data_IF_050340069986
#
_entry.id   IF_050340069986
#
_cell.length_a   1.000
_cell.length_b   1.000
_cell.length_c   1.000
_cell.angle_alpha   90.00
_cell.angle_beta   90.00
_cell.angle_gamma   90.00
#
_symmetry.space_group_name_H-M   'P 1'
#
loop_
_entity.id
_entity.type
_entity.pdbx_description
1 polymer ?
#
# COMPACT_ATOMS: atom_id res chain seq x y z
N UNK A 1 -8.43 23.08 2.99
CA UNK A 1 -8.95 21.33 2.99
C UNK A 1 -10.53 21.55 2.38
N UNK A 2 -11.11 20.46 1.44
CA UNK A 2 -9.99 20.07 0.27
C UNK A 2 -8.93 20.52 -0.51
N UNK A 3 -7.54 19.57 0.04
CA UNK A 3 -6.42 19.40 -0.70
C UNK A 3 -5.60 18.66 0.06
N UNK A 4 -5.76 17.67 0.42
CA UNK A 4 -5.09 16.42 0.98
C UNK A 4 -3.77 16.72 2.40
N UNK A 5 -4.49 16.64 3.30
CA UNK A 5 -3.27 16.33 4.50
C UNK A 5 -4.25 15.91 5.69
N UNK A 6 -5.36 16.24 6.17
CA UNK A 6 -5.85 16.49 7.55
C UNK A 6 -7.73 15.56 7.34
N UNK A 7 -7.22 14.36 8.36
CA UNK A 7 -8.64 13.10 7.90
C UNK A 7 -9.73 14.00 8.80
N UNK A 8 -10.39 14.73 9.01
CA UNK A 8 -11.67 15.02 9.46
C UNK A 8 -12.39 15.05 7.95
N UNK A 9 -13.80 13.85 8.19
CA UNK A 9 -14.74 14.14 7.24
C UNK A 9 -16.15 15.26 8.15
N UNK A 10 -16.36 16.33 7.41
CA UNK A 10 -17.38 16.96 7.53
C UNK A 10 -18.65 16.43 7.41
N UNK A 11 -19.14 16.35 8.66
CA UNK A 11 -20.57 15.19 8.83
C UNK A 11 -21.90 16.16 8.63
N UNK A 12 -21.74 17.71 8.78
CA UNK A 12 -22.89 18.65 8.87
C UNK A 12 -21.96 19.90 8.11
N UNK A 13 -22.46 20.55 7.38
CA UNK A 13 -22.45 22.15 7.08
C UNK A 13 -21.12 22.57 6.23
N UNK A 14 -20.79 23.41 6.01
CA UNK A 14 -19.60 23.60 5.28
C UNK A 14 -18.52 24.49 6.01
N UNK A 15 -17.45 24.06 5.34
CA UNK A 15 -15.97 24.72 5.83
C UNK A 15 -16.26 26.54 5.80
N UNK A 16 -15.73 27.21 6.60
CA UNK A 16 -15.56 28.53 6.23
C UNK A 16 -14.49 28.88 5.21
N UNK A 17 -15.02 30.09 4.39
CA UNK A 17 -14.01 30.66 3.43
C UNK A 17 -12.81 31.04 4.05
N UNK A 18 -11.96 31.53 3.50
CA UNK A 18 -10.47 32.08 3.97
C UNK A 18 -10.69 33.56 4.04
N UNK A 19 -11.59 33.77 5.21
CA UNK A 19 -12.32 35.49 5.13
C UNK A 19 -11.40 35.47 6.80
N UNK A 20 -10.52 36.50 6.53
CA UNK A 20 -9.60 36.78 7.14
C UNK A 20 -10.48 37.53 8.90
N UNK A 21 -12.02 37.63 8.86
CA UNK A 21 -12.69 38.54 9.78
C UNK A 21 -13.72 37.96 10.23
N UNK A 22 -14.25 36.58 9.43
CA UNK A 22 -15.81 35.96 9.87
C UNK A 22 -15.42 35.48 11.61
N UNK A 23 -16.65 35.45 12.89
CA UNK A 23 -16.84 35.10 13.51
C UNK A 23 -17.04 33.92 13.62
N UNK A 24 -16.61 32.47 12.66
CA UNK A 24 -17.29 31.53 12.35
C UNK A 24 -16.18 30.01 12.91
N UNK A 25 -16.45 29.13 13.43
CA UNK A 25 -16.31 28.03 13.86
C UNK A 25 -16.77 26.58 13.08
N UNK A 26 -15.83 25.94 12.81
CA UNK A 26 -16.12 24.38 12.62
C UNK A 26 -15.77 23.43 14.03
N UNK A 27 -16.94 23.00 14.61
CA UNK A 27 -16.86 22.02 15.83
C UNK A 27 -16.72 20.51 15.34
N UNK A 28 -15.98 19.98 16.68
CA UNK A 28 -15.92 18.82 16.35
C UNK A 28 -16.77 18.02 16.93
N UNK A 29 -17.38 16.50 16.49
CA UNK A 29 -18.99 16.18 16.65
C UNK A 29 -18.78 15.84 18.36
N UNK A 30 -17.44 15.51 19.18
CA UNK A 30 -17.49 15.17 20.37
C UNK A 30 -17.71 16.33 21.30
N UNK A 31 -17.52 17.40 20.61
CA UNK A 31 -17.76 19.11 21.21
C UNK A 31 -19.21 19.23 20.86
N UNK A 32 -19.85 19.18 19.94
CA UNK A 32 -20.85 19.66 19.35
C UNK A 32 -22.08 19.12 20.34
N UNK A 33 -21.79 17.51 20.69
CA UNK A 33 -22.75 16.88 21.24
C UNK A 33 -22.82 16.84 22.71
N UNK A 34 -21.43 17.25 23.40
CA UNK A 34 -21.69 17.64 24.71
C UNK A 34 -22.28 18.89 25.33
N UNK A 35 -22.07 19.97 24.27
CA UNK A 35 -22.64 21.47 24.25
C UNK A 35 -24.28 21.40 23.67
N UNK A 36 -24.91 20.46 23.21
CA UNK A 36 -26.19 20.58 22.44
C UNK A 36 -25.84 21.45 21.31
N UNK A 37 -24.45 21.32 20.47
CA UNK A 37 -24.62 22.57 18.91
C UNK A 37 -24.97 21.60 18.18
N UNK A 38 -25.82 22.54 17.04
CA UNK A 38 -25.92 22.44 15.88
C UNK A 38 -25.30 23.13 14.96
N UNK A 39 -25.41 22.77 13.80
CA UNK A 39 -25.17 24.37 12.33
C UNK A 39 -26.03 25.28 12.28
N UNK A 40 -25.37 26.21 12.59
CA UNK A 40 -25.97 27.72 12.51
C UNK A 40 -26.38 28.43 13.86
N UNK A 41 -26.10 27.75 15.42
CA UNK A 41 -25.98 27.80 16.46
C UNK A 41 -24.81 29.01 16.64
N UNK A 42 -24.79 29.52 17.66
CA UNK A 42 -23.90 30.50 18.50
C UNK A 42 -23.59 29.82 19.68
N UNK A 43 -21.88 29.98 19.75
CA UNK A 43 -21.33 29.52 21.31
C UNK A 43 -20.13 30.78 21.46
N UNK A 44 -20.48 31.18 22.73
CA UNK A 44 -19.18 32.29 23.55
C UNK A 44 -17.94 31.93 23.66
N UNK A 45 -16.83 32.17 22.68
CA UNK A 45 -15.78 32.73 23.68
C UNK A 45 -15.07 33.74 23.26
N UNK A 46 -14.03 33.72 24.25
CA UNK A 46 -13.18 35.64 24.44
C UNK A 46 -14.40 36.45 24.26
N UNK A 47 -15.32 36.32 25.24
CA UNK A 47 -16.63 37.62 25.32
C UNK A 47 -17.38 37.59 23.75
N UNK A 48 -17.19 36.71 23.04
CA UNK A 48 -17.58 37.05 21.59
C UNK A 48 -18.55 36.37 21.08
N UNK A 49 -19.77 36.25 20.19
CA UNK A 49 -20.80 35.11 19.98
C UNK A 49 -19.78 34.61 18.57
N UNK A 50 -19.75 33.22 18.75
CA UNK A 50 -19.28 32.68 17.08
C UNK A 50 -20.19 31.91 16.47
N UNK A 51 -20.73 31.71 15.40
CA UNK A 51 -21.36 30.93 14.44
C UNK A 51 -20.54 29.67 14.32
N UNK A 52 -21.48 28.53 14.64
CA UNK A 52 -21.05 27.03 14.11
C UNK A 52 -21.59 27.09 12.83
N UNK A 53 -20.49 26.53 11.69
CA UNK A 53 -21.15 26.78 10.14
C UNK A 53 -20.61 25.24 9.94
N UNK A 54 -19.97 24.75 10.77
CA UNK A 54 -19.96 23.06 10.33
C UNK A 54 -19.95 22.29 11.26
N UNK A 55 -19.73 20.72 11.72
CA UNK A 55 -19.32 19.64 12.25
C UNK A 55 -18.67 19.11 11.75
N UNK A 56 -17.71 18.37 12.09
CA UNK A 56 -16.43 17.28 11.64
C UNK A 56 -16.44 16.46 12.47
N UNK A 57 -15.83 15.16 12.12
CA UNK A 57 -16.11 13.89 12.56
C UNK A 57 -14.11 13.68 11.96
N UNK A 58 -13.12 13.25 13.21
CA UNK A 58 -12.17 12.62 12.83
C UNK A 58 -11.99 11.04 13.31
N UNK A 59 -13.11 10.47 14.09
CA UNK A 59 -13.45 9.08 14.25
C UNK A 59 -12.53 8.88 15.90
N UNK A 60 -11.90 10.27 16.43
CA UNK A 60 -11.81 9.55 17.60
C UNK A 60 -12.47 10.93 18.62
N UNK A 61 -11.99 10.55 19.55
CA UNK A 61 -12.30 11.46 21.05
C UNK A 61 -11.93 12.70 21.11
N UNK A 62 -10.77 12.68 20.84
CA UNK A 62 -9.61 13.61 20.89
C UNK A 62 -9.66 14.74 20.10
N UNK A 63 -9.79 14.07 18.54
CA UNK A 63 -9.79 15.37 17.57
C UNK A 63 -11.04 16.34 17.63
N UNK A 64 -12.07 15.11 18.14
CA UNK A 64 -13.70 15.30 17.96
C UNK A 64 -14.15 16.66 19.49
N UNK A 65 -12.94 16.86 19.60
CA UNK A 65 -12.96 17.55 21.07
C UNK A 65 -12.59 19.16 21.42
N UNK A 66 -12.37 19.57 19.68
CA UNK A 66 -11.75 20.92 19.47
C UNK A 66 -12.64 21.81 18.46
N UNK A 67 -12.35 22.80 18.33
CA UNK A 67 -12.86 23.98 17.35
C UNK A 67 -12.19 24.33 16.44
N UNK A 68 -12.30 24.75 15.17
CA UNK A 68 -11.28 25.06 14.15
C UNK A 68 -11.96 26.91 13.90
N UNK A 69 -11.14 27.67 13.71
CA UNK A 69 -11.48 28.82 13.63
C UNK A 69 -10.73 29.68 12.43
N UNK A 70 -10.81 30.55 11.82
CA UNK A 70 -9.60 31.47 11.11
C UNK A 70 -8.94 31.92 11.94
N UNK A 71 -7.25 31.90 11.45
CA UNK A 71 -6.18 32.17 12.33
C UNK A 71 -6.19 33.48 12.37
N UNK A 72 -6.36 34.29 11.49
CA UNK A 72 -6.52 35.93 12.05
C UNK A 72 -7.74 36.20 13.13
N UNK A 73 -8.40 35.55 13.16
CA UNK A 73 -9.88 36.02 14.31
C UNK A 73 -9.21 34.62 15.59
N UNK A 74 -8.43 33.91 15.89
CA UNK A 74 -8.21 33.43 16.89
C UNK A 74 -7.08 34.95 17.47
N UNK A 75 -6.24 34.44 16.67
CA UNK A 75 -4.99 35.29 16.67
C UNK A 75 -5.56 36.93 17.49
N UNK A 76 -6.49 37.86 17.22
CA UNK A 76 -7.12 38.93 17.88
C UNK A 76 -7.95 38.80 18.81
N UNK A 77 -8.82 37.28 18.90
CA UNK A 77 -9.44 37.00 20.34
C UNK A 77 -8.64 36.77 21.17
N UNK A 78 -7.45 36.68 21.13
CA UNK A 78 -6.28 35.90 21.69
C UNK A 78 -4.96 36.80 22.68
N UNK A 79 -5.36 37.80 21.58
CA UNK A 79 -4.09 39.25 22.06
C UNK A 79 -3.07 38.67 21.83
N UNK A 80 -2.63 38.19 20.51
CA UNK A 80 -1.56 37.35 19.96
C UNK A 80 -1.65 37.99 18.44
N UNK A 81 -1.87 38.70 17.98
CA UNK A 81 -1.31 39.41 16.56
C UNK A 81 -0.01 39.34 15.82
N UNK A 82 0.20 38.44 14.84
CA UNK A 82 1.62 38.55 14.09
C UNK A 82 2.05 37.06 14.99
N UNK A 83 1.62 36.38 16.14
CA UNK A 83 2.41 35.10 16.67
C UNK A 83 1.42 34.18 15.50
N UNK A 84 2.53 32.80 15.61
CA UNK A 84 2.28 31.24 15.17
C UNK A 84 2.85 30.29 15.88
N UNK A 85 1.80 29.79 16.25
CA UNK A 85 2.50 28.32 17.34
C UNK A 85 3.23 27.73 16.60
N UNK A 86 2.35 27.01 15.28
CA UNK A 86 3.01 26.56 14.33
C UNK A 86 2.65 26.21 12.91
N UNK A 87 3.02 25.88 11.75
CA UNK A 87 3.35 25.71 10.51
C UNK A 87 3.46 24.14 10.30
N UNK A 88 2.48 23.54 9.47
CA UNK A 88 2.66 22.55 9.57
C UNK A 88 2.43 22.45 7.51
N UNK A 89 3.20 21.85 7.24
CA UNK A 89 3.98 21.40 5.41
C UNK A 89 4.02 20.40 5.09
N UNK A 90 2.65 20.14 4.21
CA UNK A 90 2.47 19.42 3.52
C UNK A 90 3.80 19.12 2.02
N UNK A 91 3.80 17.77 2.06
CA UNK A 91 4.83 17.54 0.67
C UNK A 91 4.45 16.43 0.01
N UNK A 92 4.61 16.82 -1.44
CA UNK A 92 4.16 15.87 -2.79
C UNK A 92 4.51 14.62 -2.29
N UNK A 93 5.71 14.27 -2.07
CA UNK A 93 6.54 12.73 -1.91
C UNK A 93 7.43 12.72 -0.92
N UNK A 94 7.51 11.32 -0.44
CA UNK A 94 8.50 11.20 1.22
C UNK A 94 10.06 11.27 0.83
N UNK A 95 10.46 11.24 -0.55
CA UNK A 95 11.68 11.28 -1.01
C UNK A 95 12.19 12.67 -0.66
N UNK A 96 11.59 13.96 -0.75
CA UNK A 96 11.54 15.34 -0.82
C UNK A 96 11.71 15.91 0.51
N UNK A 97 11.41 14.77 1.83
CA UNK A 97 11.35 15.42 3.24
C UNK A 97 12.38 15.96 3.96
N UNK A 98 13.65 15.23 3.85
CA UNK A 98 14.67 15.50 3.81
C UNK A 98 15.59 16.90 3.18
N UNK A 99 15.73 17.19 2.42
CA UNK A 99 15.79 18.40 1.57
C UNK A 99 14.70 19.40 2.16
N UNK A 100 13.40 19.22 1.77
CA UNK A 100 12.46 20.39 2.86
C UNK A 100 12.87 20.25 4.31
N UNK A 101 13.09 19.66 4.70
CA UNK A 101 13.16 19.80 6.43
C UNK A 101 14.73 20.66 6.66
N UNK A 102 15.69 20.45 5.72
CA UNK A 102 16.65 20.72 5.73
C UNK A 102 16.72 22.65 5.56
N UNK A 103 15.86 22.90 4.28
CA UNK A 103 15.40 24.22 3.72
C UNK A 103 14.19 25.20 4.77
N UNK A 104 13.23 23.99 5.48
CA UNK A 104 12.71 24.78 6.39
C UNK A 104 13.43 24.83 7.62
N UNK A 105 14.62 24.54 8.08
CA UNK A 105 15.22 24.41 9.34
C UNK A 105 16.38 25.86 8.98
N UNK A 106 16.64 25.91 7.83
CA UNK A 106 17.10 27.39 7.28
C UNK A 106 16.70 28.45 7.27
N UNK A 107 15.26 28.63 6.81
CA UNK A 107 14.49 29.42 6.39
C UNK A 107 13.86 29.90 8.46
N UNK A 108 13.68 29.10 9.24
CA UNK A 108 13.35 29.42 10.47
C UNK A 108 14.29 29.58 11.16
N UNK A 109 15.32 29.26 11.15
CA UNK A 109 16.27 29.08 11.95
C UNK A 109 16.43 29.77 13.05
N UNK A 110 16.80 30.42 14.56
CA UNK A 110 17.02 30.50 15.72
C UNK A 110 15.39 30.71 16.39
N UNK A 111 14.21 31.31 14.85
CA UNK A 111 13.45 31.58 15.66
C UNK A 111 12.11 30.71 15.75
N UNK A 112 12.52 29.36 15.81
CA UNK A 112 11.39 28.17 16.17
C UNK A 112 12.30 26.96 15.22
N UNK A 113 12.13 25.81 16.39
CA UNK A 113 12.26 24.58 16.23
C UNK A 113 11.31 23.74 14.47
N UNK A 114 12.35 22.93 13.97
CA UNK A 114 11.59 22.14 13.05
C UNK A 114 11.74 20.83 13.01
N UNK A 115 10.49 20.50 13.68
CA UNK A 115 10.35 18.73 13.63
C UNK A 115 9.81 18.57 12.53
N UNK A 116 10.52 17.35 12.17
CA UNK A 116 10.35 16.24 10.90
C UNK A 116 9.21 15.07 11.10
N UNK A 117 8.98 14.62 9.98
CA UNK A 117 8.24 13.47 10.76
C UNK A 117 8.50 12.16 9.57
N UNK A 118 10.12 12.19 10.11
CA UNK A 118 10.73 11.59 9.21
C UNK A 118 10.69 9.83 9.87
N UNK A 119 10.22 9.86 11.12
CA UNK A 119 9.85 8.55 11.69
C UNK A 119 8.70 7.92 11.65
N UNK A 120 7.73 9.02 11.39
CA UNK A 120 6.52 8.86 11.07
C UNK A 120 5.98 8.51 9.63
N UNK A 121 7.17 8.72 9.07
CA UNK A 121 6.64 8.41 6.73
C UNK A 121 7.78 6.95 6.56
N UNK A 122 8.81 6.78 7.39
CA UNK A 122 9.42 5.76 7.88
C UNK A 122 8.50 4.38 8.74
N UNK A 123 7.83 4.67 9.62
CA UNK A 123 6.68 3.56 9.91
C UNK A 123 5.81 3.60 8.88
N UNK A 124 5.87 3.97 8.14
CA UNK A 124 3.97 5.05 7.55
C UNK A 124 4.51 3.20 6.25
N UNK A 125 5.75 3.50 5.34
CA UNK A 125 6.85 3.08 4.48
C UNK A 125 6.98 1.51 4.84
N UNK A 126 7.36 1.21 6.21
CA UNK A 126 7.84 0.26 6.89
C UNK A 126 6.70 -1.23 6.33
N UNK A 127 5.85 -1.22 6.65
CA UNK A 127 4.94 -2.52 5.97
C UNK A 127 4.73 -2.15 4.56
N UNK A 128 4.85 -1.28 3.70
CA UNK A 128 4.64 -1.57 2.37
C UNK A 128 6.27 -2.08 1.83
N UNK A 129 7.43 -1.95 2.53
CA UNK A 129 8.50 -2.36 1.89
C UNK A 129 8.34 -3.64 2.45
N UNK A 130 7.85 -4.54 3.50
CA UNK A 130 7.78 -5.79 3.87
C UNK A 130 6.62 -6.45 3.16
N UNK A 131 5.30 -5.92 2.45
CA UNK A 131 5.03 -6.15 1.52
C UNK A 131 5.51 -6.71 0.32
N UNK A 132 6.09 -5.43 -0.06
CA UNK A 132 6.78 -5.52 -1.68
C UNK A 132 7.41 -6.51 -1.82
N UNK A 133 8.77 -7.14 -0.67
CA UNK A 133 9.47 -8.16 0.02
C UNK A 133 9.15 -9.60 -0.28
N UNK A 134 7.97 -9.27 0.66
CA UNK A 134 7.44 -11.13 0.71
C UNK A 134 6.59 -11.10 -0.42
N UNK A 135 5.86 -10.42 -1.20
CA UNK A 135 5.08 -10.49 -2.21
C UNK A 135 6.28 -11.05 -3.41
N UNK A 136 7.74 -10.37 -3.58
CA UNK A 136 8.51 -10.65 -4.75
C UNK A 136 9.21 -12.57 -3.92
N UNK A 137 9.55 -12.51 -3.05
CA UNK A 137 9.84 -14.15 -2.95
C UNK A 137 8.67 -15.19 -2.99
N UNK A 138 7.18 -14.69 -2.39
CA UNK A 138 6.05 -15.68 -3.07
C UNK A 138 6.14 -15.94 -4.78
N UNK A 139 6.47 -14.90 -5.30
CA UNK A 139 6.14 -14.89 -6.92
C UNK A 139 7.85 -15.67 -7.32
N UNK A 140 8.67 -15.57 -6.77
CA UNK A 140 9.42 -16.06 -7.15
C UNK A 140 9.50 -17.70 -6.75
N UNK A 141 9.38 -17.97 -5.22
CA UNK A 141 9.34 -19.12 -5.03
C UNK A 141 7.84 -20.34 -6.02
N UNK A 142 6.61 -19.05 -6.75
CA UNK A 142 5.83 -20.00 -6.98
C UNK A 142 6.46 -20.66 -8.34
N UNK A 143 6.90 -19.35 -8.59
CA UNK A 143 7.58 -19.52 -10.49
C UNK A 143 8.53 -21.15 -10.39
N UNK A 144 9.30 -20.91 -9.38
CA UNK A 144 10.27 -22.24 -9.16
C UNK A 144 9.80 -23.18 -9.04
N UNK A 145 8.73 -23.24 -8.26
CA UNK A 145 7.93 -24.56 -8.20
C UNK A 145 7.20 -25.12 -9.21
N UNK A 146 6.23 -23.87 -10.05
CA UNK A 146 6.03 -24.55 -11.22
C UNK A 146 6.59 -24.82 -12.62
N UNK A 147 7.83 -24.44 -12.28
CA UNK A 147 8.89 -24.65 -13.64
C UNK A 147 9.31 -25.92 -13.11
N UNK A 148 9.35 -26.85 -12.08
CA UNK A 148 10.00 -27.82 -11.27
C UNK A 148 8.71 -28.81 -11.53
N UNK A 149 7.42 -28.37 -11.62
CA UNK A 149 6.50 -29.60 -11.92
C UNK A 149 6.54 -29.26 -13.66
N UNK A 150 6.28 -28.58 -14.35
CA UNK A 150 6.52 -28.93 -15.72
C UNK A 150 7.58 -29.64 -16.26
N UNK A 151 8.81 -29.58 -15.55
CA UNK A 151 9.70 -30.71 -15.60
C UNK A 151 9.78 -31.96 -15.86
N UNK A 152 9.37 -31.91 -14.54
CA UNK A 152 8.60 -33.51 -13.77
C UNK A 152 7.27 -34.00 -14.32
N UNK A 153 6.81 -33.26 -14.92
CA UNK A 153 5.34 -33.57 -15.92
C UNK A 153 6.35 -34.02 -17.29
N UNK A 154 7.04 -33.04 -18.30
CA UNK A 154 7.44 -33.44 -19.28
C UNK A 154 8.86 -34.60 -19.26
N UNK A 155 9.00 -35.03 -18.27
CA UNK A 155 10.01 -36.28 -18.05
C UNK A 155 9.23 -37.50 -17.89
N UNK A 156 8.08 -37.15 -17.41
CA UNK A 156 6.96 -38.25 -16.64
C UNK A 156 6.65 -38.98 -18.58
N UNK A 157 6.30 -37.91 -19.42
CA UNK A 157 5.33 -38.18 -21.00
C UNK A 157 6.83 -38.69 -22.04
N UNK A 158 7.76 -38.37 -21.58
CA UNK A 158 8.91 -38.71 -22.54
C UNK A 158 9.41 -40.00 -21.81
N UNK A 159 9.33 -40.39 -20.98
CA UNK A 159 9.61 -41.72 -20.52
C UNK A 159 8.41 -42.43 -21.06
N UNK A 160 7.30 -42.28 -20.63
CA UNK A 160 6.18 -43.06 -21.20
C UNK A 160 5.89 -43.47 -22.16
N UNK A 161 5.84 -42.47 -23.32
CA UNK A 161 6.24 -42.55 -25.04
C UNK A 161 8.04 -43.40 -25.40
N UNK A 162 8.79 -43.71 -24.23
CA UNK A 162 10.15 -44.03 -25.12
C UNK A 162 9.79 -45.30 -25.81
N UNK A 163 9.24 -46.22 -26.04
CA UNK A 163 8.93 -47.19 -27.12
C UNK A 163 8.60 -46.74 -28.52
N UNK A 164 7.38 -45.87 -28.68
CA UNK A 164 7.13 -44.99 -29.66
C UNK A 164 8.66 -44.29 -30.29
N UNK A 165 9.03 -43.48 -29.49
CA UNK A 165 10.67 -42.81 -30.06
C UNK A 165 11.39 -43.56 -30.40
N UNK A 166 11.41 -44.29 -30.07
CA UNK A 166 12.35 -45.36 -30.66
C UNK A 166 12.01 -46.20 -31.76
N UNK A 167 11.26 -46.70 -31.79
CA UNK A 167 10.40 -47.20 -33.00
C UNK A 167 10.70 -45.86 -34.55
N UNK A 168 9.90 -44.87 -34.17
CA UNK A 168 9.94 -43.81 -34.87
C UNK A 168 11.88 -43.44 -35.64
N UNK A 169 12.67 -43.40 -34.42
CA UNK A 169 14.08 -43.36 -34.73
C UNK A 169 14.85 -44.91 -35.67
N UNK A 170 14.40 -45.79 -35.05
CA UNK A 170 14.70 -46.92 -36.08
C UNK A 170 14.58 -47.30 -37.31
N UNK A 171 13.32 -45.96 -37.73
CA UNK A 171 12.55 -46.53 -38.97
C UNK A 171 12.93 -44.93 -40.20
N UNK A 172 14.51 -44.24 -39.05
CA UNK A 172 15.15 -43.30 -40.19
C UNK A 172 14.38 -41.54 -39.50
N UNK A 173 13.44 -41.73 -38.21
CA UNK A 173 13.24 -40.10 -38.20
C UNK A 173 13.77 -39.24 -36.92
N UNK A 174 14.52 -38.21 -37.40
CA UNK A 174 15.21 -37.06 -36.80
C UNK A 174 14.97 -36.85 -35.31
N UNK A 175 15.96 -36.62 -34.77
CA UNK A 175 15.23 -36.12 -33.66
C UNK A 175 14.47 -34.75 -32.87
N UNK A 176 14.99 -34.06 -34.50
CA UNK A 176 14.42 -32.63 -34.16
C UNK A 176 12.87 -32.36 -34.47
N UNK A 177 12.63 -33.87 -35.16
CA UNK A 177 11.09 -33.66 -35.50
C UNK A 177 10.34 -33.98 -34.16
N UNK A 178 10.88 -35.12 -33.40
CA UNK A 178 10.04 -35.74 -31.99
C UNK A 178 10.09 -34.98 -31.15
N UNK A 179 11.67 -33.76 -31.08
CA UNK A 179 11.72 -33.17 -30.56
C UNK A 179 10.46 -31.92 -30.36
N UNK A 180 10.31 -31.11 -31.55
CA UNK A 180 9.81 -30.10 -32.12
C UNK A 180 7.86 -30.89 -31.52
N UNK A 181 7.39 -31.60 -31.84
CA UNK A 181 6.02 -32.06 -31.12
C UNK A 181 6.07 -31.91 -30.05
N UNK A 182 6.95 -32.56 -29.26
CA UNK A 182 6.83 -31.94 -27.57
C UNK A 182 6.83 -30.73 -27.16
N UNK A 183 7.60 -30.03 -27.90
CA UNK A 183 7.86 -28.41 -27.51
C UNK A 183 6.68 -27.79 -28.23
N UNK A 184 5.79 -28.07 -28.98
CA UNK A 184 4.35 -27.46 -29.01
C UNK A 184 3.18 -28.05 -28.00
N UNK A 185 3.36 -29.04 -27.61
CA UNK A 185 3.02 -29.81 -26.58
C UNK A 185 2.94 -28.67 -25.40
N UNK A 186 4.18 -28.91 -24.97
CA UNK A 186 4.26 -27.86 -23.94
C UNK A 186 4.31 -26.29 -23.89
N UNK A 187 4.41 -26.10 -24.88
CA UNK A 187 4.17 -24.32 -24.72
C UNK A 187 2.50 -24.38 -25.18
N UNK A 188 1.60 -25.45 -25.61
CA UNK A 188 0.20 -25.10 -25.74
C UNK A 188 -0.08 -25.10 -24.53
N UNK A 189 0.21 -26.17 -23.15
CA UNK A 189 -0.15 -26.81 -22.37
C UNK A 189 -0.14 -25.18 -21.07
N UNK A 190 1.21 -25.05 -21.83
CA UNK A 190 1.89 -23.14 -20.46
C UNK A 190 0.64 -22.14 -21.35
N UNK A 191 0.28 -22.23 -22.35
CA UNK A 191 -0.53 -21.17 -22.69
C UNK A 191 -2.00 -21.37 -22.12
N UNK A 192 -2.50 -22.61 -22.16
CA UNK A 192 -3.74 -22.89 -21.49
C UNK A 192 -3.60 -22.44 -20.19
N UNK A 193 -3.05 -22.78 -19.28
CA UNK A 193 -2.11 -23.05 -18.06
C UNK A 193 -2.29 -21.01 -17.43
N UNK A 194 -1.66 -20.45 -18.43
CA UNK A 194 -1.27 -19.11 -17.96
C UNK A 194 -2.93 -18.52 -18.00
N UNK A 195 -3.54 -18.94 -19.49
CA UNK A 195 -5.11 -18.49 -19.69
C UNK A 195 -5.78 -18.45 -18.58
N UNK A 196 -5.50 -19.49 -17.98
CA UNK A 196 -6.60 -19.88 -16.99
C UNK A 196 -5.91 -19.62 -15.59
N UNK A 197 -4.84 -19.27 -15.16
CA UNK A 197 -4.16 -18.75 -14.05
C UNK A 197 -4.32 -17.13 -14.08
N UNK A 198 -4.48 -16.32 -15.16
CA UNK A 198 -4.47 -15.02 -15.14
C UNK A 198 -6.10 -14.84 -14.58
N UNK A 199 -7.06 -15.93 -15.42
CA UNK A 199 -8.27 -15.49 -14.33
C UNK A 199 -8.54 -15.67 -13.48
N UNK A 200 -7.95 -16.64 -12.79
CA UNK A 200 -7.94 -17.23 -11.65
C UNK A 200 -7.32 -16.27 -10.75
N UNK A 201 -5.92 -15.67 -11.28
CA UNK A 201 -6.08 -15.03 -10.50
C UNK A 201 -6.41 -13.33 -10.04
N UNK A 202 -6.89 -12.85 -11.35
CA UNK A 202 -7.54 -11.70 -11.08
C UNK A 202 -8.96 -12.02 -9.88
N UNK A 203 -9.71 -13.09 -10.17
CA UNK A 203 -10.43 -12.95 -9.34
C UNK A 203 -10.49 -13.13 -7.93
N UNK A 204 -8.78 -13.89 -7.15
CA UNK A 204 -8.38 -14.02 -6.42
C UNK A 204 -7.87 -13.01 -5.72
N UNK A 205 -7.34 -11.95 -6.72
CA UNK A 205 -6.77 -10.53 -6.09
C UNK A 205 -7.43 -10.19 -4.74
N UNK A 206 -8.75 -9.87 -5.68
CA UNK A 206 -10.02 -8.51 -4.53
C UNK A 206 -9.72 -9.25 -2.94
N UNK A 207 -9.99 -10.55 -3.03
CA UNK A 207 -10.36 -11.01 -1.47
C UNK A 207 -8.61 -11.21 -0.35
N UNK A 208 -8.17 -11.29 -1.36
CA UNK A 208 -6.55 -11.58 -0.78
C UNK A 208 -5.67 -10.22 -0.13
N UNK A 209 -6.08 -9.29 -1.05
CA UNK A 209 -5.58 -7.97 -0.89
C UNK A 209 -6.45 -7.33 0.52
N UNK A 210 -7.60 -7.67 0.51
CA UNK A 210 -8.61 -7.41 1.80
C UNK A 210 -8.23 -7.87 2.79
N UNK A 211 -7.55 -9.24 2.94
CA UNK A 211 -6.69 -9.96 3.88
C UNK A 211 -5.58 -9.47 4.30
N UNK A 212 -4.89 -9.06 3.53
CA UNK A 212 -3.72 -8.84 4.24
C UNK A 212 -3.62 -7.44 4.48
N UNK A 213 -4.51 -6.54 3.99
CA UNK A 213 -4.60 -4.94 4.15
C UNK A 213 -5.46 -5.19 5.92
N UNK A 214 -6.33 -5.98 6.09
CA UNK A 214 -6.80 -6.00 7.05
C UNK A 214 -5.88 -7.13 8.34
N UNK A 215 -5.24 -7.44 8.19
CA UNK A 215 -4.19 -8.06 9.23
C UNK A 215 -3.02 -7.28 9.26
N UNK A 216 -2.65 -6.01 8.17
CA UNK A 216 -1.60 -5.36 8.43
C UNK A 216 -1.96 -4.19 9.23
N UNK A 217 -3.39 -3.50 9.04
CA UNK A 217 -3.92 -2.84 10.09
C UNK A 217 -3.78 -3.14 11.79
N UNK A 218 -4.03 -4.33 11.32
CA UNK A 218 -4.25 -5.28 13.17
C UNK A 218 -3.20 -5.16 13.97
N UNK A 219 -1.73 -4.85 13.46
CA UNK A 219 -0.66 -4.62 13.60
C UNK A 219 -0.40 -3.41 14.62
N UNK A 220 -0.78 -2.44 14.23
CA UNK A 220 -0.61 -1.24 15.08
C UNK A 220 -1.79 -0.77 16.17
N UNK A 221 -2.65 -1.49 16.67
CA UNK A 221 -3.43 -1.39 17.33
C UNK A 221 -3.01 -1.64 18.89
N UNK A 222 -1.99 -2.30 18.92
CA UNK A 222 -1.08 -3.02 20.15
C UNK A 222 -0.13 -1.86 20.51
N UNK A 223 0.30 -0.72 19.75
CA UNK A 223 0.96 0.59 20.83
C UNK A 223 0.58 1.65 20.79
N UNK A 224 -0.67 1.99 21.32
CA UNK A 224 -1.09 2.91 22.19
C UNK A 224 -1.71 2.24 23.58
N UNK A 225 -0.40 2.29 24.46
CA UNK A 225 -0.23 1.66 25.62
C UNK A 225 -0.93 3.10 26.16
N UNK A 226 -1.79 2.66 27.56
CA UNK A 226 -2.34 3.86 28.17
C UNK A 226 -1.13 4.89 28.75
N UNK A 227 -0.06 5.25 28.36
CA UNK A 227 0.85 5.88 29.15
C UNK A 227 0.50 7.35 29.22
N UNK A 228 -0.27 7.69 30.46
CA UNK A 228 -0.61 8.62 30.92
C UNK A 228 -1.66 8.59 32.37
N UNK A 229 -1.12 8.28 33.32
CA UNK A 229 -1.48 8.45 34.96
C UNK A 229 -1.19 9.95 34.70
N UNK A 230 -2.58 10.28 35.74
CA UNK A 230 -2.59 11.58 35.96
C UNK A 230 -1.31 13.27 36.25
N UNK A 231 -0.11 12.33 36.53
CA UNK A 231 0.98 13.22 36.48
C UNK A 231 1.91 13.48 35.49
N UNK A 232 1.67 13.00 34.14
CA UNK A 232 2.84 13.11 32.98
C UNK A 232 1.93 14.02 32.19
N UNK A 233 0.86 14.70 32.43
CA UNK A 233 0.20 15.43 31.57
C UNK A 233 1.00 17.09 31.70
N UNK A 234 1.90 17.28 33.01
CA UNK A 234 2.63 18.53 33.31
C UNK A 234 3.86 18.79 33.01
N UNK A 235 4.41 17.38 32.53
CA UNK A 235 5.91 17.58 31.41
C UNK A 235 5.55 17.84 30.13
N UNK A 236 4.41 17.36 29.68
CA UNK A 236 5.25 17.33 27.73
C UNK A 236 4.86 19.07 27.60
N UNK A 237 5.76 19.82 27.29
CA UNK A 237 5.59 21.25 26.45
C UNK A 237 4.17 21.64 25.47
N UNK A 238 3.48 23.16 25.15
CA UNK A 238 2.90 22.97 24.35
C UNK A 238 2.37 22.30 22.91
N UNK A 239 4.14 22.44 22.40
CA UNK A 239 4.58 21.83 21.17
C UNK A 239 4.56 20.20 20.88
N UNK A 240 4.26 19.42 22.06
CA UNK A 240 3.95 18.09 22.37
C UNK A 240 3.07 17.61 22.14
N UNK A 241 2.18 18.23 22.84
CA UNK A 241 0.73 18.18 22.84
C UNK A 241 0.09 18.57 21.51
N UNK A 242 0.56 19.75 20.72
CA UNK A 242 -0.05 19.50 19.39
C UNK A 242 0.58 18.27 18.41
N UNK A 243 1.53 18.44 18.44
CA UNK A 243 2.29 16.77 17.59
C UNK A 243 1.90 15.42 17.61
N UNK A 244 0.89 15.74 19.27
CA UNK A 244 0.44 14.04 19.68
C UNK A 244 -1.20 14.47 18.66
N UNK A 245 -1.70 15.71 18.99
CA UNK A 245 -3.09 15.51 18.42
C UNK A 245 -3.12 15.57 16.84
N UNK A 246 -2.11 16.25 16.30
CA UNK A 246 -1.68 16.09 14.76
C UNK A 246 -1.78 14.44 13.75
N UNK A 247 -0.91 13.59 14.98
CA UNK A 247 -1.07 12.25 14.47
C UNK A 247 -2.25 11.85 14.86
N UNK A 248 -2.72 11.85 15.61
CA UNK A 248 -4.46 11.00 15.56
C UNK A 248 -4.77 11.77 13.72
N UNK A 249 -4.57 12.77 13.22
CA UNK A 249 -5.52 13.45 12.36
C UNK A 249 -4.81 12.85 10.91
N UNK A 250 -3.72 12.55 11.08
CA UNK A 250 -2.63 12.11 10.24
C UNK A 250 -2.77 11.02 9.42
N UNK A 251 -3.23 9.97 10.30
CA UNK A 251 -3.42 8.34 9.85
C UNK A 251 -4.65 7.89 8.81
N UNK A 252 -3.92 8.43 7.40
CA UNK A 252 -5.32 7.74 6.12
C UNK A 252 -4.05 7.59 5.13
N UNK A 253 -3.20 6.88 5.17
CA UNK A 253 -2.94 6.05 3.71
C UNK A 253 -4.37 5.38 3.14
N UNK A 254 -4.78 6.73 2.21
CA UNK A 254 -5.93 6.35 2.02
C UNK A 254 -6.35 6.57 -0.02
N UNK A 255 -4.97 5.78 -0.23
CA UNK A 255 -4.89 5.32 -1.84
C UNK A 255 -4.17 4.59 -1.88
N UNK A 256 -3.57 3.52 -1.98
CA UNK A 256 -2.67 2.09 -2.47
C UNK A 256 -3.77 1.87 -3.85
N UNK A 257 -3.39 2.72 -4.84
CA UNK A 257 -3.84 2.05 -6.06
C UNK A 257 -2.85 0.98 -6.89
N UNK A 258 -3.34 -0.41 -6.41
CA UNK A 258 -2.36 -1.47 -7.33
C UNK A 258 -3.00 -1.40 -8.66
N UNK A 259 -2.54 -0.90 -9.24
CA UNK A 259 -1.91 -0.65 -10.83
C UNK A 259 -1.58 -1.80 -11.21
N UNK A 260 -2.26 -3.37 -11.93
CA UNK A 260 -1.54 -4.36 -12.23
C UNK A 260 -1.73 -3.30 -13.95
N UNK A 261 -0.46 -3.16 -14.20
CA UNK A 261 0.14 -2.51 -15.34
C UNK A 261 0.48 -3.71 -15.88
N UNK A 262 -0.27 -3.52 -17.30
CA UNK A 262 -0.23 -4.16 -18.76
C UNK A 262 1.21 -5.18 -18.84
N UNK A 263 2.81 -3.75 -18.18
CA UNK A 263 3.85 -4.70 -18.30
C UNK A 263 4.10 -5.45 -17.34
N UNK A 264 3.21 -6.05 -16.46
CA UNK A 264 3.74 -6.81 -15.37
C UNK A 264 2.80 -8.39 -16.15
N UNK A 265 2.11 -8.16 -16.63
CA UNK A 265 1.86 -9.12 -17.30
C UNK A 265 2.23 -9.69 -18.68
N UNK A 266 2.69 -8.51 -19.42
CA UNK A 266 3.71 -8.73 -20.43
C UNK A 266 4.79 -9.70 -20.00
N UNK A 267 5.59 -9.08 -18.88
CA UNK A 267 6.66 -9.78 -18.25
C UNK A 267 6.66 -11.36 -17.65
N UNK A 268 5.50 -11.55 -16.93
CA UNK A 268 4.15 -12.71 -16.57
C UNK A 268 4.70 -13.75 -17.98
N UNK A 269 4.14 -13.90 -18.87
CA UNK A 269 4.11 -14.13 -20.18
C UNK A 269 4.99 -14.81 -20.82
N UNK A 270 6.12 -13.81 -20.56
CA UNK A 270 7.63 -13.61 -21.36
C UNK A 270 8.30 -14.93 -20.73
N UNK A 271 8.49 -14.68 -19.03
CA UNK A 271 8.59 -15.63 -18.15
C UNK A 271 8.43 -17.07 -18.09
N UNK A 272 6.91 -17.04 -18.39
CA UNK A 272 6.40 -18.58 -18.46
C UNK A 272 6.51 -19.53 -19.91
N UNK A 273 6.63 -18.34 -20.83
CA UNK A 273 7.07 -19.15 -22.02
C UNK A 273 9.04 -19.33 -21.90
N UNK A 274 9.71 -18.50 -21.06
CA UNK A 274 11.39 -19.01 -20.62
C UNK A 274 11.35 -20.52 -20.23
N UNK A 275 10.04 -20.44 -19.23
CA UNK A 275 10.47 -21.32 -18.32
C UNK A 275 9.75 -23.10 -19.30
N UNK A 276 8.73 -22.78 -19.96
CA UNK A 276 8.07 -23.87 -20.93
C UNK A 276 9.71 -24.44 -22.19
N UNK A 277 10.35 -23.19 -22.38
CA UNK A 277 10.97 -23.63 -23.63
C UNK A 277 12.52 -24.08 -23.03
N UNK A 278 12.82 -23.90 -21.21
CA UNK A 278 13.66 -24.48 -20.76
C UNK A 278 13.41 -25.81 -20.34
N UNK A 279 12.11 -26.39 -20.06
CA UNK A 279 11.93 -27.34 -19.88
C UNK A 279 11.69 -28.32 -20.52
N UNK A 280 10.99 -28.08 -21.48
CA UNK A 280 11.37 -28.69 -22.90
C UNK A 280 12.50 -29.02 -23.76
N UNK A 281 13.14 -27.72 -23.38
CA UNK A 281 14.70 -28.46 -23.94
C UNK A 281 15.52 -29.39 -23.06
N UNK A 282 15.27 -29.30 -21.89
CA UNK A 282 15.71 -30.76 -21.07
C UNK A 282 15.07 -31.94 -21.07
N UNK A 283 13.62 -32.26 -21.36
CA UNK A 283 13.39 -32.92 -21.98
C UNK A 283 13.57 -33.51 -23.33
N UNK A 284 13.91 -32.36 -24.47
CA UNK A 284 14.69 -32.90 -25.77
C UNK A 284 15.65 -33.60 -25.42
N UNK A 285 16.82 -33.30 -24.34
CA UNK A 285 17.94 -33.86 -24.36
C UNK A 285 18.11 -35.44 -24.16
N UNK A 286 16.92 -35.71 -23.35
CA UNK A 286 16.76 -37.07 -22.88
C UNK A 286 15.88 -38.12 -24.49
N UNK A 287 15.34 -36.92 -24.97
CA UNK A 287 14.48 -37.81 -26.20
C UNK A 287 15.90 -37.99 -27.32
N UNK A 288 17.01 -37.13 -27.49
CA UNK A 288 18.15 -37.65 -28.15
C UNK A 288 19.20 -38.85 -27.38
N UNK A 289 18.92 -38.65 -26.21
CA UNK A 289 19.85 -40.11 -25.50
C UNK A 289 19.43 -41.48 -25.74
N UNK A 290 17.65 -41.36 -26.25
CA UNK A 290 17.19 -42.54 -26.21
C UNK A 290 17.89 -43.43 -27.63
N UNK A 291 18.60 -44.80 -27.50
CA UNK A 291 18.67 -45.63 -27.75
C UNK A 291 17.81 -46.96 -28.74
N UNK A 292 17.99 -46.39 -29.78
CA UNK A 292 16.67 -47.63 -30.13
C UNK A 292 16.96 -48.91 -29.56
N UNK A 293 18.27 -49.76 -29.97
CA UNK A 293 18.47 -50.81 -29.91
C UNK A 293 18.22 -51.54 -28.42
N UNK A 294 18.35 -50.32 -27.43
CA UNK A 294 18.28 -50.36 -25.89
C UNK A 294 17.26 -50.61 -25.29
N UNK A 295 16.24 -49.82 -26.12
CA UNK A 295 14.82 -49.87 -25.68
C UNK A 295 13.58 -50.93 -26.24
N UNK A 296 14.01 -51.46 -27.42
CA UNK A 296 13.67 -52.58 -27.73
C UNK A 296 14.19 -53.54 -27.35
N UNK A 297 14.86 -54.34 -26.91
CA UNK A 297 15.59 -55.41 -25.98
C UNK A 297 15.03 -55.35 -24.50
N UNK A 298 14.79 -54.47 -24.21
CA UNK A 298 14.43 -54.11 -22.76
C UNK A 298 13.15 -55.06 -22.03
N UNK A 299 12.66 -56.17 -22.63
CA UNK A 299 11.41 -57.24 -22.66
C UNK A 299 12.24 -58.61 -23.03
#
# INVERSE_FOLDING_TARGET
MSSDGESGKITSGELFANDSNALVAVVGQSLAEKNNLSVDDTFTAYDQKIKVVGIYDTGTDFGNNQALMPLSTVQRLSDQEGDITSIVLTINSADNLASVSESASTIVGENGDVTDSASQVASAIAPLENIQTISLYSLVGATVAGAIIILLTMVMIVRERRREIGVIKAIGGSNIVVMGQFVVEAVTLTLLGTLAGIVVGIAAASPITSTLVSSSSSAETSQAGPTGGPGNMMRDGPSERFGQANRALTQSISNIQTNVGWEILLWGMGMTLVIATAGSALASILISKVRPAEVMRAE
#
